data_IF_868779078830
#
_entry.id   IF_868779078830
#
_cell.length_a   1.000
_cell.length_b   1.000
_cell.length_c   1.000
_cell.angle_alpha   90.00
_cell.angle_beta   90.00
_cell.angle_gamma   90.00
#
_symmetry.space_group_name_H-M   'P 1'
#
loop_
_entity.id
_entity.type
_entity.pdbx_description
1 polymer ?
#
# COMPACT_ATOMS: atom_id res chain seq x y z
N UNK A 1 -13.40 -9.72 23.34
CA UNK A 1 -13.94 -9.36 22.98
C UNK A 1 -14.13 -7.91 22.89
N UNK A 2 -14.96 -7.34 23.14
CA UNK A 2 -15.44 -6.10 22.88
C UNK A 2 -14.38 -5.20 22.13
N UNK A 3 -13.46 -5.75 22.48
CA UNK A 3 -12.12 -4.42 22.09
C UNK A 3 -11.42 -4.89 20.88
N UNK A 4 -12.77 -6.00 20.28
CA UNK A 4 -11.88 -6.21 19.05
C UNK A 4 -12.80 -5.36 17.80
N UNK A 5 -13.44 -4.38 18.53
CA UNK A 5 -14.46 -3.77 17.63
C UNK A 5 -13.85 -2.92 16.73
N UNK A 6 -12.98 -2.05 17.43
CA UNK A 6 -12.34 -1.13 16.57
C UNK A 6 -11.40 -1.59 15.44
N UNK A 7 -11.27 -2.78 15.34
CA UNK A 7 -10.07 -3.58 14.62
C UNK A 7 -11.23 -3.92 13.57
N UNK A 8 -12.40 -4.43 13.60
CA UNK A 8 -13.22 -4.53 12.73
C UNK A 8 -13.53 -3.29 11.60
N UNK A 9 -13.39 -2.17 12.87
CA UNK A 9 -13.55 -1.06 11.01
C UNK A 9 -12.50 -0.48 10.45
N UNK A 10 -11.63 -1.42 10.69
CA UNK A 10 -10.26 -0.76 9.48
C UNK A 10 -9.77 -2.50 8.85
N UNK A 11 -10.41 -2.66 8.12
CA UNK A 11 -9.85 -3.31 6.88
C UNK A 11 -8.47 -3.42 6.56
N UNK A 12 -7.97 -4.31 7.02
CA UNK A 12 -6.12 -4.64 6.21
C UNK A 12 -6.09 -5.83 6.09
N UNK A 13 -7.31 -6.13 5.38
CA UNK A 13 -6.84 -7.22 4.57
C UNK A 13 -6.48 -7.20 2.87
N UNK A 14 -7.17 -5.47 3.16
CA UNK A 14 -6.95 -5.43 1.42
C UNK A 14 -6.18 -3.72 1.61
N UNK A 15 -5.15 -3.74 0.48
CA UNK A 15 -4.80 -2.45 0.58
C UNK A 15 -5.88 -1.42 0.43
N UNK A 16 -5.88 -0.42 1.09
CA UNK A 16 -6.64 0.79 1.16
C UNK A 16 -6.28 2.17 1.39
N UNK A 17 -7.23 3.37 1.31
CA UNK A 17 -6.82 4.44 2.11
C UNK A 17 -6.96 4.97 3.24
N UNK A 18 -5.72 5.38 3.79
CA UNK A 18 -5.63 5.22 5.07
C UNK A 18 -4.77 4.01 5.89
N UNK A 19 -3.95 3.55 4.79
CA UNK A 19 -3.46 2.14 5.33
C UNK A 19 -1.76 2.24 4.83
N UNK A 20 -1.04 1.99 5.48
CA UNK A 20 0.17 1.48 5.06
C UNK A 20 0.34 -0.03 4.24
N UNK A 21 1.24 -0.47 3.35
CA UNK A 21 1.30 -1.41 2.82
C UNK A 21 2.96 -1.33 2.61
N UNK A 22 3.61 -2.54 3.17
CA UNK A 22 4.54 -3.19 2.82
C UNK A 22 4.77 -3.52 1.50
N UNK A 23 5.88 -3.75 0.48
CA UNK A 23 5.62 -4.36 -0.55
C UNK A 23 7.31 -4.60 -0.76
N UNK A 24 7.43 -5.65 -1.62
CA UNK A 24 8.80 -6.14 -1.98
C UNK A 24 8.92 -5.97 -3.54
N UNK A 25 10.01 -4.97 -3.80
CA UNK A 25 10.24 -4.78 -5.30
C UNK A 25 11.14 -5.98 -6.07
N UNK A 26 10.31 -6.78 -6.82
CA UNK A 26 10.65 -7.88 -6.76
C UNK A 26 12.00 -7.95 -7.62
N UNK A 27 12.34 -6.86 -8.59
CA UNK A 27 13.37 -6.80 -9.38
C UNK A 27 14.59 -6.73 -8.93
N UNK A 28 14.37 -5.32 -7.71
CA UNK A 28 15.88 -5.25 -7.20
C UNK A 28 15.68 -6.27 -5.91
N UNK A 29 15.01 -6.91 -5.17
CA UNK A 29 15.08 -7.29 -3.94
C UNK A 29 15.32 -6.65 -3.03
N UNK A 30 13.81 -5.42 -3.06
CA UNK A 30 13.87 -4.24 -1.73
C UNK A 30 12.40 -4.33 -1.14
N UNK A 31 12.67 -3.80 -0.06
CA UNK A 31 11.10 -3.51 0.72
C UNK A 31 11.40 -2.48 0.89
N UNK A 32 9.60 -1.94 0.54
CA UNK A 32 9.11 -0.16 0.38
C UNK A 32 8.09 -0.34 1.19
N UNK A 33 8.10 0.39 2.02
CA UNK A 33 6.37 1.30 2.41
C UNK A 33 5.47 1.98 1.88
N UNK A 34 4.58 1.79 1.59
CA UNK A 34 3.76 2.83 0.92
C UNK A 34 2.66 3.27 1.57
N UNK A 35 2.20 4.45 2.10
CA UNK A 35 0.92 4.57 2.50
C UNK A 35 -0.11 5.27 1.76
N UNK A 36 -1.26 4.73 1.73
CA UNK A 36 -2.30 5.21 1.00
C UNK A 36 -2.86 6.29 0.93
N UNK A 37 -2.71 7.70 0.62
CA UNK A 37 -2.84 8.87 1.30
C UNK A 37 -4.11 9.90 0.71
N UNK A 38 -4.98 10.50 1.06
CA UNK A 38 -5.79 11.39 0.48
C UNK A 38 -5.00 12.26 -0.63
N UNK A 39 -5.61 13.07 -1.47
CA UNK A 39 -4.57 13.84 -2.10
C UNK A 39 -3.84 15.13 -1.39
N UNK A 40 -4.30 15.83 0.21
CA UNK A 40 -3.82 16.62 0.64
C UNK A 40 -2.49 16.23 1.41
N UNK A 41 -2.36 14.91 1.33
CA UNK A 41 -1.20 14.43 2.29
C UNK A 41 0.01 13.71 1.37
N UNK A 42 -0.14 13.77 -0.17
CA UNK A 42 0.76 13.11 -0.56
C UNK A 42 1.81 13.77 -0.83
N UNK A 43 3.09 13.04 -0.33
CA UNK A 43 4.26 13.19 0.04
C UNK A 43 4.66 12.36 -0.76
N UNK A 44 6.08 12.08 -2.06
CA UNK A 44 6.73 11.32 -2.72
C UNK A 44 8.02 10.99 -1.63
N UNK A 45 8.39 11.93 -1.05
CA UNK A 45 9.65 11.77 -0.25
C UNK A 45 9.49 10.86 0.80
N UNK A 46 8.08 10.51 1.45
CA UNK A 46 7.61 9.45 2.26
C UNK A 46 7.35 8.48 1.93
N UNK A 47 7.17 8.39 0.56
CA UNK A 47 6.33 7.16 0.04
C UNK A 47 4.35 7.32 0.13
N UNK A 48 4.01 8.66 0.60
CA UNK A 48 2.81 8.85 0.59
C UNK A 48 2.14 8.77 -0.72
N UNK A 49 1.68 7.85 -1.40
CA UNK A 49 0.37 8.33 -2.42
C UNK A 49 -0.66 8.04 -2.59
N UNK A 50 -1.57 8.71 -3.67
CA UNK A 50 -2.69 9.04 -3.83
C UNK A 50 -2.94 7.11 -4.30
N UNK A 51 -4.42 6.98 -3.91
CA UNK A 51 -4.88 5.48 -4.41
C UNK A 51 -5.02 5.66 -6.00
N UNK A 52 -5.18 6.73 -6.67
CA UNK A 52 -5.14 6.98 -7.82
C UNK A 52 -3.48 7.28 -8.56
N UNK A 53 -3.17 7.05 -7.96
CA UNK A 53 -1.45 7.17 -8.59
C UNK A 53 -1.27 5.97 -9.63
N UNK A 54 -0.46 5.47 -10.45
CA UNK A 54 -0.30 4.67 -10.59
C UNK A 54 0.42 3.70 -10.12
N UNK A 55 1.52 3.59 -8.90
CA UNK A 55 1.23 2.74 -7.97
C UNK A 55 0.33 2.05 -7.57
N UNK A 56 -0.43 3.49 -6.25
CA UNK A 56 -1.38 3.23 -5.54
C UNK A 56 -2.76 2.68 -5.98
N UNK A 57 -2.97 3.08 -7.33
CA UNK A 57 -4.43 2.14 -8.36
C UNK A 57 -3.98 0.75 -8.39
N UNK A 58 -2.50 0.35 -8.79
CA UNK A 58 -2.31 -1.46 -9.06
C UNK A 58 -2.20 -1.91 -7.27
N UNK A 59 -1.58 -1.00 -6.10
CA UNK A 59 -2.15 -1.33 -5.22
C UNK A 59 -3.18 -2.20 -4.33
N UNK A 60 -4.16 -1.24 -4.30
CA UNK A 60 -4.93 -0.88 -3.40
C UNK A 60 -6.25 -2.11 -4.50
N UNK A 61 -6.96 -2.75 -3.31
CA UNK A 61 -7.34 -4.06 -3.41
C UNK A 61 -6.33 -5.31 -3.55
N UNK A 62 -5.43 -4.75 -3.11
CA UNK A 62 -4.39 -6.59 -2.96
C UNK A 62 -4.51 -6.54 -1.89
N UNK A 63 -3.81 -7.68 -1.56
CA UNK A 63 -3.83 -8.38 -0.30
C UNK A 63 -2.71 -9.47 0.15
N UNK A 64 -1.90 -9.71 1.14
CA UNK A 64 -0.87 -9.87 1.88
C UNK A 64 -0.69 -11.44 0.63
N UNK A 65 0.60 -11.34 -0.20
CA UNK A 65 0.86 -12.38 -0.94
C UNK A 65 0.74 -11.89 -2.29
N UNK A 66 0.19 -10.81 -2.29
CA UNK A 66 -0.62 -10.59 -4.29
C UNK A 66 0.93 -9.66 -4.83
N UNK A 67 0.47 -9.74 -6.12
CA UNK A 67 1.95 -8.98 -6.48
C UNK A 67 1.11 -8.06 -7.64
N UNK A 68 1.36 -6.98 -7.38
CA UNK A 68 1.26 -5.52 -8.05
C UNK A 68 1.83 -5.26 -9.30
N UNK A 69 1.30 -5.76 -9.90
CA UNK A 69 1.96 -5.00 -11.73
C UNK A 69 1.93 -3.74 -12.11
N UNK A 70 3.12 -2.94 -11.68
CA UNK A 70 2.68 -1.47 -12.59
C UNK A 70 3.24 -1.59 -13.74
N UNK A 71 2.64 -1.32 -14.90
CA UNK A 71 3.38 -1.12 -16.47
C UNK A 71 3.29 0.52 -16.48
N UNK A 72 4.65 0.54 -16.88
CA UNK A 72 4.88 2.12 -17.18
C UNK A 72 5.75 1.57 -18.47
N UNK A 73 5.82 2.78 -19.45
CA UNK A 73 6.13 2.85 -20.90
C UNK A 73 7.97 2.04 -21.30
N UNK A 74 8.93 2.32 -20.06
CA UNK A 74 10.43 1.59 -19.98
C UNK A 74 10.01 0.28 -19.57
N UNK A 75 8.98 -0.02 -19.02
CA UNK A 75 9.66 -1.35 -18.12
C UNK A 75 7.84 -1.66 -17.31
N UNK A 76 7.96 -2.84 -16.54
CA UNK A 76 6.78 -3.60 -15.74
C UNK A 76 7.59 -3.77 -14.04
N UNK A 77 7.09 -2.91 -13.19
CA UNK A 77 7.36 -2.83 -11.71
C UNK A 77 6.73 -4.18 -10.97
N UNK A 78 7.26 -5.26 -10.60
CA UNK A 78 6.07 -6.00 -9.72
C UNK A 78 6.79 -5.94 -8.43
N UNK A 79 5.68 -5.46 -7.39
CA UNK A 79 5.56 -5.50 -6.08
C UNK A 79 4.65 -6.82 -5.86
N UNK A 80 5.65 -7.36 -4.54
CA UNK A 80 4.89 -8.08 -4.02
C UNK A 80 4.31 -7.44 -2.48
N UNK A 81 3.03 -8.01 -2.37
CA UNK A 81 2.48 -7.49 -1.02
C UNK A 81 2.98 -8.17 0.04
N UNK A 82 3.92 -7.65 1.30
CA UNK A 82 4.27 -8.56 2.08
C UNK A 82 3.35 -8.41 3.36
N UNK A 83 2.75 -7.12 3.29
CA UNK A 83 1.71 -6.77 5.03
C UNK A 83 1.45 -4.95 4.90
N UNK A 84 0.37 -5.42 5.55
CA UNK A 84 -0.06 -4.50 5.42
C UNK A 84 -0.83 -3.87 6.75
N UNK A 85 -0.86 -2.75 7.26
CA UNK A 85 -1.10 -2.76 8.34
C UNK A 85 -1.78 -0.93 8.80
N UNK A 86 -2.18 0.15 9.19
CA UNK A 86 -2.88 1.06 9.93
C UNK A 86 -1.60 2.06 10.16
N UNK A 87 -1.94 2.67 8.92
CA UNK A 87 -0.81 4.05 9.18
C UNK A 87 -0.46 4.60 10.64
N UNK A 88 0.28 4.49 10.79
CA UNK A 88 0.37 5.23 12.40
C UNK A 88 0.57 7.18 12.10
N UNK A 89 -0.46 7.90 13.02
CA UNK A 89 -0.31 9.26 12.99
C UNK A 89 -0.23 9.69 13.97
N UNK A 90 1.12 10.73 14.17
CA UNK A 90 1.25 11.09 15.63
C UNK A 90 1.05 12.51 15.60
#
# INVERSE_FOLDING_TARGET
EAEDIEDEDIDTEFVGVGLTVKVKDLEFDEEVDFSIVGFSEIDPEKNYISSESPIGKELVGKRVGDVAEIVVPDATIKFEVLEIFKRELS
#
